data_IF_465595563450
#
_entry.id   IF_465595563450
#
_cell.length_a   1.000
_cell.length_b   1.000
_cell.length_c   1.000
_cell.angle_alpha   90.00
_cell.angle_beta   90.00
_cell.angle_gamma   90.00
#
_symmetry.space_group_name_H-M   'P 1'
#
loop_
_entity.id
_entity.type
_entity.pdbx_description
1 polymer ?
#
# COMPACT_ATOMS: atom_id res chain seq x y z
N UNK A 1 12.18 2.41 -30.93
CA UNK A 1 12.68 3.07 -29.59
C UNK A 1 12.63 1.57 -28.39
N UNK A 2 14.04 2.03 -27.97
CA UNK A 2 14.87 0.79 -27.34
C UNK A 2 14.13 1.60 -25.62
N UNK A 3 13.64 0.08 -25.20
CA UNK A 3 12.88 0.45 -23.81
C UNK A 3 14.17 0.44 -22.61
N UNK A 4 14.30 1.86 -22.36
CA UNK A 4 15.22 2.35 -21.49
C UNK A 4 14.91 1.68 -19.75
N UNK A 5 14.75 0.35 -19.99
CA UNK A 5 14.14 -0.06 -18.71
C UNK A 5 15.29 -1.24 -18.02
N UNK A 6 16.22 -1.11 -17.07
CA UNK A 6 16.58 -2.25 -16.55
C UNK A 6 15.63 -3.56 -16.54
N UNK A 7 16.53 -4.61 -17.34
CA UNK A 7 15.81 -5.96 -17.62
C UNK A 7 16.54 -7.04 -16.55
N UNK A 8 15.83 -7.25 -16.04
CA UNK A 8 16.31 -8.31 -14.62
C UNK A 8 15.60 -9.94 -14.92
N UNK A 9 16.97 -10.50 -15.41
CA UNK A 9 16.88 -12.21 -15.80
C UNK A 9 16.61 -13.31 -14.24
N UNK A 10 15.86 -13.58 -14.30
CA UNK A 10 15.85 -14.62 -13.09
C UNK A 10 15.99 -15.89 -13.01
N UNK A 11 16.88 -16.58 -12.70
CA UNK A 11 16.32 -17.59 -12.06
C UNK A 11 15.89 -18.48 -11.15
N UNK A 12 14.57 -19.38 -11.43
CA UNK A 12 13.97 -19.95 -10.41
C UNK A 12 14.51 -21.85 -9.88
N UNK A 13 14.74 -21.86 -9.19
CA UNK A 13 14.95 -23.10 -8.80
C UNK A 13 13.48 -24.22 -9.55
N UNK A 14 14.06 -25.22 -9.84
CA UNK A 14 12.67 -26.18 -10.22
C UNK A 14 11.53 -26.42 -9.76
N UNK A 15 11.25 -26.70 -8.36
CA UNK A 15 10.51 -26.73 -7.48
C UNK A 15 9.65 -25.19 -7.71
N UNK A 16 10.23 -24.47 -7.34
CA UNK A 16 9.62 -22.76 -7.47
C UNK A 16 8.83 -22.38 -8.60
N UNK A 17 9.68 -23.00 -9.75
CA UNK A 17 9.63 -22.86 -10.90
C UNK A 17 7.98 -23.93 -11.20
N UNK A 18 7.88 -24.84 -10.73
CA UNK A 18 6.72 -25.88 -11.17
C UNK A 18 5.76 -25.43 -10.52
N UNK A 19 5.83 -24.87 -8.99
CA UNK A 19 4.71 -24.18 -8.29
C UNK A 19 4.54 -22.97 -8.76
N UNK A 20 5.15 -21.58 -9.33
CA UNK A 20 4.74 -20.70 -10.59
C UNK A 20 4.15 -21.09 -11.32
N UNK A 21 4.48 -22.50 -12.07
CA UNK A 21 3.69 -22.29 -13.28
C UNK A 21 1.67 -22.66 -12.98
N UNK A 22 1.76 -23.40 -11.75
CA UNK A 22 0.40 -24.23 -11.53
C UNK A 22 -0.19 -22.74 -10.97
N UNK A 23 0.36 -22.23 -10.22
CA UNK A 23 -0.48 -20.95 -9.96
C UNK A 23 -0.63 -19.78 -10.73
N UNK A 24 0.22 -19.66 -11.83
CA UNK A 24 -0.09 -18.45 -12.93
C UNK A 24 -1.15 -19.35 -13.66
N UNK A 25 -1.48 -20.87 -14.06
CA UNK A 25 -2.90 -21.38 -14.51
C UNK A 25 -3.80 -21.06 -13.59
N UNK A 26 -3.87 -21.64 -12.73
CA UNK A 26 -4.96 -21.00 -12.09
C UNK A 26 -5.48 -20.06 -11.61
N UNK A 27 -4.55 -18.85 -11.58
CA UNK A 27 -5.46 -17.90 -11.16
C UNK A 27 -5.39 -16.82 -12.41
N UNK A 28 -5.31 -17.11 -13.56
CA UNK A 28 -5.53 -16.22 -14.55
C UNK A 28 -4.56 -14.96 -15.04
N UNK A 29 -3.34 -15.33 -14.70
CA UNK A 29 -2.09 -14.62 -14.97
C UNK A 29 -2.10 -14.62 -16.45
N UNK A 30 -1.57 -13.78 -17.18
CA UNK A 30 -1.23 -13.48 -18.50
C UNK A 30 0.30 -14.26 -18.89
N UNK A 31 1.16 -14.27 -18.15
CA UNK A 31 2.60 -14.82 -17.64
C UNK A 31 2.87 -15.15 -16.68
N UNK A 32 4.07 -16.06 -16.65
CA UNK A 32 4.90 -16.08 -15.33
C UNK A 32 5.48 -15.02 -15.35
N UNK A 33 5.85 -14.15 -15.78
CA UNK A 33 7.26 -12.89 -15.76
C UNK A 33 5.78 -11.76 -15.18
N UNK A 34 4.71 -12.08 -14.84
CA UNK A 34 3.31 -10.69 -14.51
C UNK A 34 3.03 -10.99 -13.47
N UNK A 35 2.96 -12.83 -13.03
CA UNK A 35 2.86 -13.12 -11.32
C UNK A 35 4.38 -12.39 -10.94
N UNK A 36 5.30 -13.05 -11.48
CA UNK A 36 6.95 -12.31 -10.60
C UNK A 36 7.28 -10.87 -10.32
N UNK A 37 6.30 -10.28 -11.16
CA UNK A 37 6.42 -9.24 -10.68
C UNK A 37 5.38 -8.40 -10.07
N UNK A 38 4.13 -9.43 -9.61
CA UNK A 38 3.48 -8.77 -8.72
C UNK A 38 4.16 -9.47 -7.39
N UNK A 39 4.41 -10.77 -7.52
CA UNK A 39 5.13 -11.36 -6.11
C UNK A 39 6.62 -10.53 -5.54
N UNK A 40 7.02 -9.84 -5.97
CA UNK A 40 8.11 -8.89 -6.18
C UNK A 40 7.66 -7.41 -5.83
N UNK A 41 6.38 -6.82 -6.03
CA UNK A 41 5.69 -6.08 -5.87
C UNK A 41 5.47 -6.06 -4.55
N UNK A 42 4.87 -7.12 -4.51
CA UNK A 42 4.53 -7.39 -2.67
C UNK A 42 5.31 -7.35 -1.65
N UNK A 43 6.36 -8.06 -2.21
CA UNK A 43 7.47 -8.50 -0.67
C UNK A 43 8.02 -6.97 -0.95
N UNK A 44 8.40 -6.29 -2.05
CA UNK A 44 8.94 -4.97 -1.53
C UNK A 44 7.93 -3.85 -1.16
N UNK A 45 7.12 -3.82 -1.32
CA UNK A 45 5.90 -3.07 -1.05
C UNK A 45 4.54 -3.18 0.27
N UNK A 46 4.87 -4.39 0.37
CA UNK A 46 4.29 -4.76 1.79
C UNK A 46 4.21 -4.25 2.75
N UNK A 47 5.65 -3.99 2.88
CA UNK A 47 6.31 -3.36 4.33
C UNK A 47 6.45 -1.68 4.16
N UNK A 48 5.85 -0.98 2.83
CA UNK A 48 6.04 0.47 2.02
C UNK A 48 5.85 1.29 3.21
N UNK A 49 6.48 1.85 3.77
CA UNK A 49 6.13 3.50 4.74
C UNK A 49 5.49 4.57 4.25
N UNK A 50 4.82 3.63 3.33
CA UNK A 50 3.43 4.63 2.97
C UNK A 50 2.02 3.85 4.19
N UNK A 51 2.78 4.09 5.52
CA UNK A 51 1.44 4.03 6.40
C UNK A 51 0.47 4.71 6.20
N UNK A 52 -0.55 4.81 5.41
CA UNK A 52 -1.92 5.20 5.46
C UNK A 52 -2.16 5.95 6.62
N UNK A 53 -1.52 5.40 7.78
CA UNK A 53 -1.80 5.43 9.61
C UNK A 53 -0.75 6.52 9.66
N UNK A 54 -1.83 7.47 10.10
CA UNK A 54 -0.97 9.05 10.62
C UNK A 54 0.73 8.65 11.82
N UNK A 55 1.70 9.21 11.59
CA UNK A 55 2.06 8.54 12.40
C UNK A 55 2.28 9.24 14.09
N UNK A 56 2.72 8.21 15.39
CA UNK A 56 1.72 8.71 16.65
C UNK A 56 2.34 10.03 16.45
N UNK A 57 3.16 10.67 16.00
CA UNK A 57 3.30 12.06 16.25
C UNK A 57 2.45 13.16 15.27
N UNK A 58 1.48 13.03 14.24
CA UNK A 58 0.70 13.16 13.49
C UNK A 58 -0.71 12.98 14.24
N UNK A 59 -0.92 11.72 14.90
CA UNK A 59 -2.00 11.77 15.92
C UNK A 59 -2.16 12.48 16.89
N UNK A 60 -1.22 12.82 18.02
CA UNK A 60 -1.10 13.41 19.34
C UNK A 60 -1.05 14.86 18.30
N UNK A 61 -0.82 15.64 17.56
CA UNK A 61 -1.28 17.00 16.74
C UNK A 61 -2.12 17.21 16.24
N UNK A 62 -2.77 16.11 15.74
CA UNK A 62 -4.47 16.24 15.21
C UNK A 62 -5.17 16.00 16.67
N UNK A 63 -4.94 15.11 17.64
CA UNK A 63 -5.99 15.15 19.16
C UNK A 63 -5.45 16.39 19.25
N UNK A 64 -4.79 17.02 19.59
CA UNK A 64 -4.07 18.40 20.60
C UNK A 64 -5.26 19.63 19.66
N UNK A 65 -4.96 19.55 18.21
CA UNK A 65 -5.49 20.76 17.65
C UNK A 65 -7.13 20.14 17.33
N UNK A 66 -7.66 19.04 17.75
CA UNK A 66 -9.46 19.10 18.32
C UNK A 66 -9.93 19.46 19.28
N UNK A 67 -8.84 19.10 20.38
CA UNK A 67 -9.01 19.27 21.69
C UNK A 67 -9.31 21.05 21.80
N UNK A 68 -8.03 21.75 21.18
CA UNK A 68 -8.28 23.42 21.09
C UNK A 68 -9.33 23.98 20.22
N UNK A 69 -9.85 23.22 19.44
CA UNK A 69 -10.59 23.83 18.83
C UNK A 69 -11.87 23.80 19.33
N UNK A 70 -12.55 22.59 20.30
CA UNK A 70 -13.44 22.19 20.90
C UNK A 70 -13.80 23.43 22.07
N UNK A 71 -12.15 23.75 22.85
CA UNK A 71 -12.36 24.88 23.89
C UNK A 71 -12.06 25.82 23.29
N UNK A 72 -12.02 26.23 22.39
CA UNK A 72 -12.29 27.67 21.59
C UNK A 72 -13.53 27.60 20.63
N UNK A 73 -14.54 26.92 21.14
CA UNK A 73 -15.75 26.86 21.11
C UNK A 73 -15.79 26.95 19.41
N UNK A 74 -14.74 26.51 18.70
CA UNK A 74 -14.95 26.50 16.95
C UNK A 74 -15.79 25.12 16.65
N UNK A 75 -15.73 23.86 17.31
CA UNK A 75 -16.24 22.80 17.00
C UNK A 75 -17.73 22.76 18.09
N UNK A 76 -18.70 22.10 17.66
CA UNK A 76 -19.90 22.76 18.61
C UNK A 76 -19.71 20.96 19.13
N UNK A 77 -20.07 20.32 18.32
CA UNK A 77 -20.40 18.86 18.11
C UNK A 77 -19.79 17.89 17.02
N UNK A 78 -19.82 16.79 17.23
CA UNK A 78 -19.05 15.59 16.88
C UNK A 78 -19.51 15.36 15.48
N UNK A 79 -21.06 15.87 14.92
CA UNK A 79 -21.65 15.93 13.86
C UNK A 79 -21.06 17.10 12.74
N UNK A 80 -20.61 17.98 13.53
CA UNK A 80 -20.29 19.18 12.65
C UNK A 80 -18.85 18.87 12.00
N UNK A 81 -18.13 18.06 12.84
CA UNK A 81 -16.67 17.27 11.90
C UNK A 81 -16.74 16.64 11.35
N UNK A 82 -18.10 15.63 11.10
CA UNK A 82 -18.49 14.23 10.02
C UNK A 82 -18.89 15.71 8.84
N UNK A 83 -19.58 16.72 8.91
CA UNK A 83 -20.03 17.43 8.00
C UNK A 83 -18.38 18.28 7.14
N UNK A 84 -17.92 18.34 8.17
CA UNK A 84 -16.79 19.08 6.96
C UNK A 84 -15.62 18.44 6.34
N UNK A 85 -15.31 16.82 7.00
CA UNK A 85 -14.69 15.73 6.34
C UNK A 85 -15.38 15.18 4.81
N UNK A 86 -16.99 15.65 4.60
CA UNK A 86 -17.32 15.31 3.47
C UNK A 86 -16.82 15.96 2.57
#
# INVERSE_FOLDING_TARGET
>A
MASTGAQINIRLPARSQSATKQYVENYGYRNIREFILEAIWYKIFRDNKYDETYSIKEIDLIEKLLSASIEKGKIKDQSDVIKALQ
#
